data_IF_618713407876
#
_entry.id   IF_618713407876
#
_cell.length_a   1.000
_cell.length_b   1.000
_cell.length_c   1.000
_cell.angle_alpha   90.00
_cell.angle_beta   90.00
_cell.angle_gamma   90.00
#
_symmetry.space_group_name_H-M   'P 1'
#
loop_
_entity.id
_entity.type
_entity.pdbx_description
1 polymer ?
#
# COMPACT_ATOMS: atom_id res chain seq x y z
N UNK A 1 -2.21 -1.86 1.49
CA UNK A 1 -1.32 -3.03 1.64
C UNK A 1 -0.74 -2.70 3.21
N UNK A 2 -2.05 -2.72 4.18
CA UNK A 2 -1.72 -2.58 5.93
C UNK A 2 -1.75 -4.07 6.59
N UNK A 3 -3.10 -4.56 6.87
CA UNK A 3 -3.46 -5.62 7.79
C UNK A 3 -3.70 -6.39 6.55
N UNK A 4 -3.10 -7.91 6.25
CA UNK A 4 -3.84 -9.32 5.52
C UNK A 4 -5.57 -9.11 5.78
N UNK A 5 -5.92 -9.20 4.87
CA UNK A 5 -7.67 -9.33 4.54
C UNK A 5 -8.06 -10.95 4.59
N UNK A 6 -6.96 -11.72 4.66
CA UNK A 6 -7.49 -13.14 4.19
C UNK A 6 -6.71 -13.90 5.88
N UNK A 7 -5.83 -13.57 6.23
CA UNK A 7 -5.15 -14.15 7.45
C UNK A 7 -5.87 -13.55 8.45
N UNK A 8 -7.10 -14.45 9.13
CA UNK A 8 -7.86 -14.16 10.46
C UNK A 8 -8.17 -15.63 10.79
N UNK A 9 -7.78 -15.79 12.46
CA UNK A 9 -8.86 -17.00 12.96
C UNK A 9 -9.80 -17.31 12.38
N UNK A 10 -10.81 -18.70 12.13
CA UNK A 10 -12.04 -18.43 11.61
C UNK A 10 -12.92 -18.51 12.92
N UNK A 11 -12.74 -19.31 13.98
CA UNK A 11 -13.42 -19.11 14.99
C UNK A 11 -13.68 -17.42 15.96
N UNK A 12 -13.97 -17.33 17.25
CA UNK A 12 -14.85 -16.40 18.16
C UNK A 12 -13.94 -14.86 17.46
N UNK A 13 -12.59 -15.40 17.59
CA UNK A 13 -11.63 -14.14 17.43
C UNK A 13 -11.52 -13.68 15.83
N UNK A 14 -12.24 -14.01 14.41
CA UNK A 14 -12.66 -13.43 13.64
C UNK A 14 -12.55 -12.56 13.03
N UNK A 15 -11.50 -11.56 12.59
CA UNK A 15 -11.31 -9.95 12.38
C UNK A 15 -10.62 -9.45 13.31
N UNK A 16 -10.64 -9.89 14.78
CA UNK A 16 -10.05 -9.34 15.92
C UNK A 16 -8.86 -9.71 15.87
N UNK A 17 -7.94 -10.79 15.67
CA UNK A 17 -6.82 -11.19 15.32
C UNK A 17 -6.12 -10.85 13.75
N UNK A 18 -5.35 -10.19 13.59
CA UNK A 18 -5.05 -10.14 11.84
C UNK A 18 -3.26 -9.97 12.13
N UNK A 19 -2.85 -10.75 10.79
CA UNK A 19 -1.50 -10.31 10.28
C UNK A 19 -1.24 -8.92 9.70
N UNK A 20 0.18 -8.84 9.76
CA UNK A 20 0.43 -7.37 8.88
C UNK A 20 0.76 -8.13 7.18
N UNK A 21 0.49 -6.55 6.50
CA UNK A 21 0.65 -7.30 4.95
C UNK A 21 2.04 -7.30 4.25
N UNK A 22 2.58 -7.94 3.63
CA UNK A 22 4.05 -8.31 3.44
C UNK A 22 5.19 -7.01 3.49
N UNK A 23 4.44 -5.83 3.03
CA UNK A 23 5.65 -4.99 2.96
C UNK A 23 5.17 -4.13 3.71
N UNK A 24 4.24 -3.68 4.69
CA UNK A 24 4.09 -3.55 5.47
C UNK A 24 4.76 -2.63 6.81
N UNK A 25 4.95 -1.48 7.37
CA UNK A 25 5.94 -1.32 8.45
C UNK A 25 5.06 -0.38 9.31
N UNK A 26 5.74 -0.58 10.48
CA UNK A 26 5.05 0.53 11.44
C UNK A 26 6.46 1.87 11.91
N UNK A 27 5.87 3.08 11.93
CA UNK A 27 6.82 4.23 11.61
C UNK A 27 6.60 4.61 13.56
N UNK A 28 7.46 5.69 14.12
CA UNK A 28 7.96 5.63 15.32
C UNK A 28 6.85 6.31 15.77
N UNK A 29 5.89 6.21 15.37
CA UNK A 29 4.18 7.03 15.66
C UNK A 29 3.43 5.56 16.20
N UNK A 30 3.87 4.62 15.91
CA UNK A 30 2.89 3.39 15.86
C UNK A 30 1.85 3.24 14.49
N UNK A 31 2.14 4.49 13.95
CA UNK A 31 1.42 4.25 12.78
C UNK A 31 1.94 2.33 11.22
N UNK A 32 0.85 2.17 11.04
CA UNK A 32 1.41 0.91 9.60
C UNK A 32 1.60 1.80 8.27
N UNK A 33 2.44 2.27 7.93
CA UNK A 33 2.42 2.49 6.36
C UNK A 33 2.85 1.26 5.69
N UNK A 34 2.23 1.57 3.96
CA UNK A 34 2.45 0.81 3.12
C UNK A 34 3.50 1.51 1.88
N UNK A 35 4.44 0.69 1.63
CA UNK A 35 5.09 1.30 0.26
C UNK A 35 4.01 1.67 -0.97
N UNK A 36 4.48 3.04 -1.82
CA UNK A 36 3.76 3.24 -2.94
C UNK A 36 4.67 4.00 -4.21
N UNK A 37 5.25 3.65 -5.61
CA UNK A 37 5.78 4.42 -6.37
C UNK A 37 5.27 5.69 -6.40
N UNK A 38 5.86 6.48 -6.07
CA UNK A 38 5.74 8.00 -6.99
C UNK A 38 5.34 7.87 -8.41
N UNK A 39 3.92 8.76 -9.12
CA UNK A 39 4.05 9.12 -10.19
C UNK A 39 4.05 11.15 -10.67
N UNK A 40 4.59 11.11 -11.34
CA UNK A 40 4.48 12.50 -11.93
C UNK A 40 4.37 12.71 -13.28
N UNK A 41 3.51 13.95 -13.60
CA UNK A 41 3.21 13.58 -14.88
C UNK A 41 2.76 12.60 -15.82
N UNK A 42 2.35 11.52 -14.51
CA UNK A 42 1.47 10.15 -16.04
C UNK A 42 3.00 9.32 -15.63
N UNK A 43 4.34 9.74 -15.02
CA UNK A 43 5.52 8.84 -15.50
C UNK A 43 6.07 8.22 -14.21
N UNK A 44 6.17 6.43 -13.57
CA UNK A 44 5.80 6.31 -12.24
C UNK A 44 7.73 6.16 -12.66
N UNK A 45 7.95 6.57 -11.25
CA UNK A 45 9.09 6.76 -10.81
C UNK A 45 9.65 5.49 -10.09
N UNK A 46 11.24 5.20 -9.86
CA UNK A 46 11.65 3.94 -9.21
C UNK A 46 11.36 4.64 -7.46
N UNK A 47 11.11 5.23 -6.98
CA UNK A 47 11.40 5.96 -5.53
C UNK A 47 10.01 5.33 -5.06
N UNK A 48 10.57 5.09 -4.00
CA UNK A 48 9.26 4.08 -3.22
C UNK A 48 9.39 5.09 -1.79
N UNK A 49 7.98 5.47 -1.83
CA UNK A 49 7.32 6.81 -0.42
C UNK A 49 6.84 5.99 0.28
N UNK A 50 6.51 5.40 1.47
CA UNK A 50 5.85 4.82 2.47
C UNK A 50 5.21 5.82 2.98
N UNK A 51 3.49 5.39 2.70
CA UNK A 51 2.19 6.51 3.38
C UNK A 51 1.60 5.72 4.40
N UNK A 52 1.40 6.59 5.67
CA UNK A 52 0.32 5.77 6.24
C UNK A 52 -1.20 6.26 5.58
N UNK A 53 -2.19 5.70 6.80
CA UNK A 53 -3.53 5.45 6.32
C UNK A 53 -4.09 7.16 5.88
N UNK A 54 -3.89 8.18 6.26
CA UNK A 54 -4.24 9.54 6.51
C UNK A 54 -3.38 10.20 5.25
N UNK A 55 -2.49 9.91 5.40
CA UNK A 55 -1.43 10.57 3.51
C UNK A 55 -2.20 9.81 2.27
N UNK A 56 -2.49 8.40 2.64
CA UNK A 56 -3.31 7.99 1.65
C UNK A 56 -4.26 8.23 1.04
N UNK A 57 -5.07 8.35 1.89
CA UNK A 57 -6.62 9.35 1.22
C UNK A 57 -6.47 10.36 0.39
N UNK A 58 -5.29 11.57 0.45
CA UNK A 58 -5.19 12.82 -0.25
C UNK A 58 -4.61 12.09 -1.58
N UNK A 59 -4.34 10.67 -1.79
CA UNK A 59 -3.86 10.32 -3.15
C UNK A 59 -4.42 9.40 -3.65
N UNK A 60 -4.85 9.50 -5.30
CA UNK A 60 -5.62 8.31 -6.16
C UNK A 60 -4.42 7.83 -6.22
N UNK A 61 -4.45 6.07 -6.07
CA UNK A 61 -4.15 4.54 -5.65
C UNK A 61 -3.78 4.34 -6.80
N UNK A 62 -3.02 4.45 -8.32
CA UNK A 62 -3.06 3.18 -9.27
C UNK A 62 -3.11 1.78 -9.02
N UNK A 63 -3.17 0.53 -9.53
CA UNK A 63 -3.24 -0.75 -9.03
C UNK A 63 -1.82 -1.09 -9.37
N UNK A 64 -1.50 -1.70 -9.18
CA UNK A 64 0.16 -2.42 -9.61
C UNK A 64 -0.06 -3.01 -10.36
N UNK A 65 -1.27 -4.04 -11.34
CA UNK A 65 -1.11 -4.16 -12.63
C UNK A 65 -1.68 -3.38 -13.60
N UNK A 66 -1.74 -2.06 -13.41
CA UNK A 66 -2.13 -0.51 -14.31
C UNK A 66 -1.39 -1.07 -15.61
N UNK A 67 -1.18 -0.52 -16.91
CA UNK A 67 -0.52 -0.83 -18.14
C UNK A 67 0.31 0.28 -17.79
N UNK A 68 1.88 -0.05 -18.24
CA UNK A 68 2.44 1.01 -18.38
C UNK A 68 3.39 0.98 -19.51
N UNK A 69 3.59 1.73 -20.25
CA UNK A 69 4.55 2.17 -21.39
C UNK A 69 5.96 1.48 -21.20
N UNK A 70 6.87 1.35 -22.56
CA UNK A 70 7.72 1.32 -22.77
C UNK A 70 8.76 2.51 -21.72
N UNK A 71 8.42 3.63 -21.70
CA UNK A 71 8.76 4.92 -21.55
C UNK A 71 8.69 4.99 -19.75
N UNK A 72 7.96 4.37 -19.34
CA UNK A 72 7.45 4.16 -17.78
C UNK A 72 6.12 4.72 -17.59
N UNK A 73 5.54 5.15 -18.58
CA UNK A 73 4.13 5.97 -18.12
C UNK A 73 3.28 4.86 -18.51
N UNK A 74 2.14 5.57 -17.24
CA UNK A 74 0.91 4.92 -16.81
C UNK A 74 -0.36 5.37 -18.41
N UNK A 75 -0.73 4.13 -18.94
CA UNK A 75 -1.41 4.09 -19.59
C UNK A 75 -2.78 4.59 -19.55
#
# INVERSE_FOLDING_TARGET
>A
GRICPIETPEGPNIGLINSLSLYSRINEFGFIETPYRRVVKGKVLEEVEYLNADQEENHLIAQANSEIDKNGKLI
#
